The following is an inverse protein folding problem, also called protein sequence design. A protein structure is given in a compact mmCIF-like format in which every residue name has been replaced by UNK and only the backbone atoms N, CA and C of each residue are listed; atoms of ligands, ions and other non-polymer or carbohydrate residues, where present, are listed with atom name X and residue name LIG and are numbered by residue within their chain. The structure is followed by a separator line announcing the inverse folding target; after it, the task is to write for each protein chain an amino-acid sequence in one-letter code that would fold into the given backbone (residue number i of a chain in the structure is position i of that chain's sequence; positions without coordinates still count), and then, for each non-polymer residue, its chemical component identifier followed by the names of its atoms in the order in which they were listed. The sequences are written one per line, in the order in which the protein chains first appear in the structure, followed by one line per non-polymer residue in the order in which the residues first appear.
data_IF_458976372039
#
_entry.id   IF_458976372039
#
_cell.length_a   1.000
_cell.length_b   1.000
_cell.length_c   1.000
_cell.angle_alpha   90.00
_cell.angle_beta   90.00
_cell.angle_gamma   90.00
#
_symmetry.space_group_name_H-M   'P 1'
#
loop_
_entity.id
_entity.type
_entity.pdbx_description
1 polymer ?
#
# COMPACT_ATOMS: atom_id res chain seq x y z
N UNK A 1 15.03 -9.71 7.04
CA UNK A 1 14.27 -8.60 6.63
C UNK A 1 12.66 -8.67 6.17
N UNK A 2 11.70 -8.28 6.98
CA UNK A 2 10.30 -9.12 6.85
C UNK A 2 9.41 -8.54 5.72
N UNK A 3 8.77 -9.51 5.06
CA UNK A 3 8.10 -9.05 3.99
C UNK A 3 6.54 -9.37 4.18
N UNK A 4 5.40 -8.64 3.88
CA UNK A 4 3.95 -8.68 3.45
C UNK A 4 3.34 -8.09 2.50
N UNK A 5 2.33 -8.85 2.20
CA UNK A 5 1.37 -8.86 1.35
C UNK A 5 -0.27 -7.66 2.01
N UNK A 6 -0.47 -6.81 1.35
CA UNK A 6 -1.18 -5.91 1.99
C UNK A 6 -2.01 -5.78 1.08
N UNK A 7 -3.61 -6.24 1.48
CA UNK A 7 -4.85 -6.36 0.25
C UNK A 7 -5.79 -4.93 1.01
N UNK A 8 -6.15 -4.57 0.03
CA UNK A 8 -6.81 -2.80 -0.10
C UNK A 8 -6.09 -1.86 0.13
N UNK A 9 -4.84 -2.11 -0.68
CA UNK A 9 -3.56 -1.12 -0.17
C UNK A 9 -3.86 0.28 -0.63
N UNK A 10 -4.93 0.62 -1.66
CA UNK A 10 -4.74 2.24 -1.68
C UNK A 10 -6.23 2.68 -1.21
N UNK A 11 -6.82 2.10 -0.53
CA UNK A 11 -7.62 2.51 0.47
C UNK A 11 -6.98 3.17 1.54
N UNK A 12 -7.94 3.72 2.47
CA UNK A 12 -7.86 5.09 3.83
C UNK A 12 -6.85 4.47 4.44
N UNK A 13 -7.55 2.86 5.32
CA UNK A 13 -6.46 2.37 6.06
C UNK A 13 -5.55 1.70 5.29
N UNK A 14 -5.52 1.22 4.43
CA UNK A 14 -4.69 0.05 3.45
C UNK A 14 -3.35 0.93 3.41
N UNK A 15 -3.89 2.45 3.02
CA UNK A 15 -2.23 3.31 2.83
C UNK A 15 -1.38 3.86 3.75
N UNK A 16 -2.41 4.26 4.86
CA UNK A 16 -1.70 4.43 6.57
C UNK A 16 -0.49 3.43 6.79
N UNK A 17 -0.67 2.29 6.76
CA UNK A 17 -0.64 0.92 7.06
C UNK A 17 0.67 0.73 6.32
N UNK A 18 0.50 0.29 4.75
CA UNK A 18 1.45 0.69 3.98
C UNK A 18 2.65 1.50 4.04
N UNK A 19 2.38 3.11 4.51
CA UNK A 19 3.29 3.99 4.69
C UNK A 19 4.47 3.58 6.24
N UNK A 20 3.45 2.92 7.43
CA UNK A 20 3.80 2.40 8.77
C UNK A 20 5.14 1.58 8.41
N UNK A 21 4.82 0.66 7.65
CA UNK A 21 4.97 -0.96 7.85
C UNK A 21 6.50 -0.60 6.70
N UNK A 22 6.52 0.13 5.75
CA UNK A 22 7.37 0.74 5.44
C UNK A 22 8.41 1.66 6.15
N UNK A 23 8.02 2.49 6.94
CA UNK A 23 8.84 3.23 7.28
C UNK A 23 9.94 2.26 9.07
N UNK A 24 8.85 1.16 9.07
CA UNK A 24 9.32 0.14 10.05
C UNK A 24 10.31 -0.83 9.80
N UNK A 25 10.61 -0.17 8.31
CA UNK A 25 11.66 -1.30 7.28
C UNK A 25 11.40 -2.58 6.98
N UNK A 26 10.02 -2.91 6.62
CA UNK A 26 9.34 -3.82 5.84
C UNK A 26 9.33 -3.68 4.54
N UNK A 27 9.64 -5.05 3.75
CA UNK A 27 9.56 -5.31 2.36
C UNK A 27 7.72 -5.47 2.05
N UNK A 28 6.91 -4.08 1.43
CA UNK A 28 5.80 -4.55 1.10
C UNK A 28 5.34 -4.68 -0.21
N UNK A 29 4.37 -5.42 -0.41
CA UNK A 29 3.66 -5.68 -1.57
C UNK A 29 2.27 -5.08 -0.98
N UNK A 30 1.96 -4.21 -2.23
CA UNK A 30 0.50 -3.45 -2.19
C UNK A 30 -0.47 -3.98 -3.70
N UNK A 31 -1.24 -4.77 -3.09
CA UNK A 31 -2.70 -5.33 -3.93
C UNK A 31 -3.42 -3.78 -3.86
N UNK A 32 -3.22 -3.07 -5.22
CA UNK A 32 -4.22 -2.11 -5.14
C UNK A 32 -5.56 -2.67 -6.48
N UNK A 33 -6.56 -2.57 -6.25
CA UNK A 33 -7.92 -2.73 -7.09
C UNK A 33 -7.53 -1.64 -8.53
N UNK A 34 -7.44 -2.43 -9.48
CA UNK A 34 -7.43 -2.27 -10.56
C UNK A 34 -8.83 -1.35 -11.02
N UNK A 35 -8.72 -0.37 -11.40
CA UNK A 35 -10.06 0.56 -12.25
C UNK A 35 -9.80 1.07 -13.34
N UNK A 36 -10.44 2.03 -13.72
CA UNK A 36 -10.01 2.34 -15.37
C UNK A 36 -9.41 3.64 -15.25
N UNK A 37 -9.22 4.47 -14.44
CA UNK A 37 -8.94 5.30 -13.63
C UNK A 37 -7.44 5.53 -13.88
N UNK A 38 -7.05 4.00 -13.68
CA UNK A 38 -5.54 3.80 -13.28
C UNK A 38 -4.61 4.36 -12.26
N UNK A 39 -5.52 4.54 -10.76
CA UNK A 39 -4.96 5.44 -10.07
C UNK A 39 -4.16 4.10 -8.84
N UNK A 40 -3.27 4.74 -8.15
CA UNK A 40 -2.74 3.75 -6.88
C UNK A 40 -3.79 3.64 -6.09
N UNK A 41 -4.45 4.65 -5.78
CA UNK A 41 -5.22 5.27 -4.35
C UNK A 41 -4.28 6.04 -3.76
N UNK A 42 -4.23 5.95 -2.50
CA UNK A 42 -3.97 7.15 -1.56
C UNK A 42 -2.42 6.93 -1.11
N UNK A 43 -1.84 6.04 -2.12
CA UNK A 43 -0.37 5.65 -1.85
C UNK A 43 0.57 6.06 -3.30
N UNK A 44 -0.37 7.36 -4.30
CA UNK A 44 0.65 8.07 -4.81
C UNK A 44 2.15 9.03 -4.33
N UNK A 45 2.16 9.33 -2.73
CA UNK A 45 2.73 10.34 -2.34
C UNK A 45 3.76 9.28 -1.23
N UNK A 46 3.81 8.05 -1.92
CA UNK A 46 5.13 6.97 -0.72
C UNK A 46 5.84 7.02 -1.66
#
# INVERSE_FOLDING_TARGET
MKSCLVTGAGGFIGSHLVERLVRDGWGVHALVRYTSTGTVGHLERL
#
